data_IF_606934226896
#
_entry.id   IF_606934226896
#
_cell.length_a   1.000
_cell.length_b   1.000
_cell.length_c   1.000
_cell.angle_alpha   90.00
_cell.angle_beta   90.00
_cell.angle_gamma   90.00
#
_symmetry.space_group_name_H-M   'P 1'
#
loop_
_entity.id
_entity.type
_entity.pdbx_description
1 polymer ?
#
# COMPACT_ATOMS: atom_id res chain seq x y z
N UNK A 1 8.31 -0.11 5.14
CA UNK A 1 7.50 -0.05 4.06
C UNK A 1 6.18 0.57 4.42
N UNK A 2 5.11 0.73 3.02
CA UNK A 2 3.77 1.63 3.24
C UNK A 2 2.95 0.35 2.73
N UNK A 3 2.04 0.66 3.90
CA UNK A 3 0.35 -0.29 3.67
C UNK A 3 -0.22 0.79 2.94
N UNK A 4 -0.99 0.79 1.91
CA UNK A 4 -1.78 1.59 1.81
C UNK A 4 -3.30 1.06 1.52
N UNK A 5 -4.44 1.54 2.83
CA UNK A 5 -5.52 1.10 2.67
C UNK A 5 -6.10 1.30 1.03
N UNK A 6 -7.12 -0.08 0.42
CA UNK A 6 -7.81 0.04 -0.67
C UNK A 6 -9.34 0.20 -0.35
N UNK A 7 -10.55 0.74 -1.00
CA UNK A 7 -11.67 0.74 -0.77
C UNK A 7 -12.70 -0.73 -0.55
N UNK A 8 -11.47 -1.44 -1.10
CA UNK A 8 -12.21 -2.78 -1.24
C UNK A 8 -11.92 -3.84 0.29
N UNK A 9 -11.28 -2.80 1.34
CA UNK A 9 -10.65 -3.41 2.72
C UNK A 9 -9.70 -3.93 2.72
N UNK A 10 -8.82 -4.58 0.99
CA UNK A 10 -7.67 -4.81 1.02
C UNK A 10 -6.99 -4.18 1.51
N UNK A 11 -5.10 -4.25 1.73
CA UNK A 11 -4.31 -3.22 2.22
C UNK A 11 -3.15 -3.66 0.66
N UNK A 12 -2.70 -2.58 0.00
CA UNK A 12 -1.59 -3.16 -0.65
C UNK A 12 -0.20 -2.60 0.00
N UNK A 13 0.83 -3.58 0.14
CA UNK A 13 2.12 -3.21 0.33
C UNK A 13 2.99 -2.80 -0.45
N UNK A 14 3.93 -1.19 -0.60
CA UNK A 14 4.96 -0.52 -1.35
C UNK A 14 5.94 -0.51 -0.78
N UNK A 15 7.04 -0.30 -1.04
CA UNK A 15 8.62 -0.07 -0.59
C UNK A 15 8.77 1.26 -1.00
N UNK A 16 8.38 2.57 -0.32
CA UNK A 16 8.94 3.80 -1.09
C UNK A 16 9.83 4.24 0.04
N UNK A 17 10.91 5.19 0.10
CA UNK A 17 11.72 6.06 1.07
C UNK A 17 10.39 6.88 1.69
N UNK A 18 9.45 7.64 0.97
CA UNK A 18 8.58 8.39 1.30
C UNK A 18 7.42 7.88 1.27
N UNK A 19 6.19 8.02 1.48
CA UNK A 19 4.64 7.97 0.92
C UNK A 19 4.27 8.13 -0.46
N UNK A 20 4.90 9.64 -0.84
CA UNK A 20 4.80 9.78 -2.16
C UNK A 20 5.74 8.85 -3.50
N UNK A 21 6.49 8.77 -2.81
CA UNK A 21 7.62 7.60 -3.68
C UNK A 21 7.14 6.15 -3.42
N UNK A 22 6.23 5.92 -2.49
CA UNK A 22 5.60 4.69 -2.19
C UNK A 22 4.51 4.53 -3.16
N UNK A 23 3.65 5.56 -3.12
CA UNK A 23 2.59 6.27 -4.32
C UNK A 23 2.69 6.02 -5.70
N UNK A 24 4.01 6.61 -5.97
CA UNK A 24 4.06 6.42 -7.44
C UNK A 24 4.72 5.49 -8.05
N UNK A 25 5.29 4.16 -6.98
CA UNK A 25 5.92 3.50 -7.43
C UNK A 25 4.68 2.09 -7.20
N UNK A 26 3.71 2.36 -6.63
CA UNK A 26 2.70 2.03 -6.78
C UNK A 26 1.56 2.30 -8.05
N UNK A 27 1.86 3.15 -8.85
CA UNK A 27 1.04 3.69 -9.68
C UNK A 27 2.26 2.80 -11.08
N UNK A 28 3.50 2.90 -10.59
CA UNK A 28 3.97 2.47 -11.84
C UNK A 28 3.74 0.79 -11.95
N UNK A 29 3.08 0.30 -11.02
CA UNK A 29 3.16 -1.49 -10.82
C UNK A 29 1.15 -1.90 -11.24
N UNK A 30 0.81 -1.01 -10.67
CA UNK A 30 -1.04 -1.44 -10.49
C UNK A 30 -1.66 -1.00 -11.86
N UNK A 31 -1.88 -1.10 -12.37
CA UNK A 31 -3.08 -1.01 -13.39
C UNK A 31 -3.86 0.42 -12.87
N UNK A 32 -4.51 1.29 -13.78
CA UNK A 32 -5.44 2.42 -12.95
C UNK A 32 -6.42 2.15 -12.61
N UNK A 33 -6.95 0.87 -13.08
CA UNK A 33 -7.93 0.53 -11.86
C UNK A 33 -7.69 0.23 -10.69
N UNK A 34 -6.86 -0.50 -10.25
CA UNK A 34 -6.62 -0.86 -8.95
C UNK A 34 -5.99 0.36 -8.53
N UNK A 35 -5.16 1.40 -8.93
CA UNK A 35 -4.71 2.60 -8.23
C UNK A 35 -6.00 3.56 -7.75
N UNK A 36 -7.63 3.67 -8.35
CA UNK A 36 -8.28 4.19 -7.92
C UNK A 36 -8.92 3.41 -6.84
N UNK A 37 -8.96 2.25 -6.29
CA UNK A 37 -9.09 1.81 -5.27
C UNK A 37 -8.15 2.23 -4.28
N UNK A 38 -7.07 2.46 -4.30
CA UNK A 38 -5.89 2.92 -3.77
C UNK A 38 -6.43 4.53 -2.60
N UNK A 39 -6.42 4.58 -1.38
CA UNK A 39 -6.74 5.39 -0.82
C UNK A 39 -5.79 5.99 -0.43
N UNK A 40 -5.11 7.08 -1.28
CA UNK A 40 -3.54 7.77 -0.50
C UNK A 40 -3.44 8.52 0.64
N UNK A 41 -4.48 9.48 1.23
CA UNK A 41 -4.26 9.39 2.37
C UNK A 41 -4.74 8.48 3.63
N UNK A 42 -4.69 7.21 3.11
CA UNK A 42 -5.00 6.06 4.31
C UNK A 42 -3.85 5.23 4.19
N UNK A 43 -2.24 5.36 4.84
CA UNK A 43 -1.29 4.64 5.19
C UNK A 43 -1.01 4.49 6.43
N UNK A 44 -0.26 3.12 6.44
CA UNK A 44 0.27 2.58 7.86
C UNK A 44 1.80 2.79 7.06
N UNK A 45 2.96 3.19 7.78
CA UNK A 45 3.92 2.42 7.67
C UNK A 45 4.39 1.87 8.78
N UNK A 46 4.88 0.64 8.02
CA UNK A 46 5.07 -0.41 8.81
C UNK A 46 6.97 -1.06 8.72
N UNK A 47 7.28 -1.51 9.59
CA UNK A 47 8.30 -2.12 9.94
C UNK A 47 8.37 -3.45 8.84
N UNK A 48 9.14 -4.16 8.74
CA UNK A 48 9.39 -5.47 8.37
C UNK A 48 9.01 -7.00 9.15
N UNK A 49 9.29 -6.88 10.11
CA UNK A 49 9.07 -7.12 11.36
C UNK A 49 7.63 -7.52 11.46
N UNK A 50 6.66 -6.35 11.17
CA UNK A 50 5.45 -6.35 11.44
C UNK A 50 4.64 -6.97 9.91
N UNK A 51 5.41 -6.93 9.12
CA UNK A 51 4.85 -7.15 7.84
C UNK A 51 3.75 -8.69 8.18
N UNK A 52 4.27 -9.78 9.47
CA UNK A 52 3.72 -10.67 9.46
C UNK A 52 2.54 -10.62 10.02
N UNK A 53 2.29 -9.66 11.16
CA UNK A 53 1.08 -9.08 11.42
C UNK A 53 -0.33 -8.72 10.80
N UNK A 54 0.63 -8.20 9.40
CA UNK A 54 -0.62 -7.29 8.65
C UNK A 54 -0.34 -8.09 7.04
N UNK A 55 0.30 -9.30 7.19
CA UNK A 55 0.09 -10.28 5.88
C UNK A 55 -1.19 -11.09 5.97
N UNK A 56 -2.22 -10.95 6.59
CA UNK A 56 -3.68 -11.51 6.62
C UNK A 56 -4.34 -9.93 5.58
N UNK A 57 -4.04 -8.55 5.99
CA UNK A 57 -4.87 -7.71 5.72
C UNK A 57 -4.45 -7.66 3.58
N UNK A 58 -3.22 -8.33 3.28
CA UNK A 58 -2.99 -7.69 2.25
C UNK A 58 -4.00 -8.80 1.13
N UNK A 59 -4.04 -8.55 -0.43
CA UNK A 59 -4.36 -9.02 -1.18
C UNK A 59 -4.58 -8.83 -2.41
#
# INVERSE_FOLDING_TARGET
MYLFDMKNGKKKLVYGQSPEDALEILSYRLPPEEMEQIIKDKYIKIHQRQLQEHVHLLG
#
